data_IF_631781022544
#
_entry.id   IF_631781022544
#
_cell.length_a   1.000
_cell.length_b   1.000
_cell.length_c   1.000
_cell.angle_alpha   90.00
_cell.angle_beta   90.00
_cell.angle_gamma   90.00
#
_symmetry.space_group_name_H-M   'P 1'
#
loop_
_entity.id
_entity.type
_entity.pdbx_description
1 polymer ?
#
# COMPACT_ATOMS: atom_id res chain seq x y z
N UNK A 1 -37.71 -49.73 -10.37
CA UNK A 1 -36.39 -49.38 -10.63
C UNK A 1 -36.41 -48.49 -11.92
N UNK A 2 -36.81 -47.82 -12.10
CA UNK A 2 -37.15 -46.29 -12.90
C UNK A 2 -36.73 -45.16 -12.91
N UNK A 3 -37.50 -44.79 -11.40
CA UNK A 3 -36.96 -43.50 -10.91
C UNK A 3 -35.21 -43.69 -10.08
N UNK A 4 -34.98 -44.23 -9.93
CA UNK A 4 -33.49 -44.63 -8.81
C UNK A 4 -32.53 -44.30 -10.20
N UNK A 5 -32.46 -44.64 -11.35
CA UNK A 5 -31.87 -44.18 -12.17
C UNK A 5 -31.21 -42.69 -12.98
N UNK A 6 -32.62 -42.40 -12.91
CA UNK A 6 -32.96 -40.30 -13.18
C UNK A 6 -31.89 -39.88 -11.84
N UNK A 7 -32.06 -39.94 -10.87
CA UNK A 7 -31.59 -39.69 -9.59
C UNK A 7 -29.88 -39.70 -9.28
N UNK A 8 -29.76 -40.73 -10.10
CA UNK A 8 -27.39 -41.14 -10.54
C UNK A 8 -27.22 -40.64 -11.31
N UNK A 9 -28.32 -39.54 -12.47
CA UNK A 9 -27.77 -38.64 -13.42
C UNK A 9 -27.28 -37.56 -13.35
N UNK A 10 -28.49 -36.62 -12.48
CA UNK A 10 -28.06 -35.49 -11.99
C UNK A 10 -27.24 -34.96 -10.58
N UNK A 11 -26.89 -36.11 -10.29
CA UNK A 11 -25.69 -35.91 -9.32
C UNK A 11 -24.27 -35.98 -9.77
N UNK A 12 -23.98 -36.43 -10.80
CA UNK A 12 -22.52 -36.49 -11.80
C UNK A 12 -22.73 -35.30 -12.80
N UNK A 13 -22.93 -34.31 -12.87
CA UNK A 13 -23.10 -32.79 -13.47
C UNK A 13 -23.30 -31.69 -12.23
N UNK A 14 -22.88 -31.95 -10.77
CA UNK A 14 -22.19 -30.70 -10.27
C UNK A 14 -20.84 -30.59 -10.73
N UNK A 15 -20.44 -30.38 -11.99
CA UNK A 15 -19.08 -29.67 -12.04
C UNK A 15 -18.84 -28.72 -10.89
N UNK A 16 -18.32 -29.38 -10.01
CA UNK A 16 -17.58 -28.73 -9.11
C UNK A 16 -16.18 -28.31 -10.05
N UNK A 17 -16.82 -26.39 -10.77
CA UNK A 17 -15.67 -26.04 -10.85
C UNK A 17 -15.07 -25.55 -9.79
N UNK A 18 -14.31 -25.71 -9.38
CA UNK A 18 -12.72 -25.95 -8.24
C UNK A 18 -12.52 -25.01 -9.29
N UNK A 19 -12.34 -23.49 -9.31
CA UNK A 19 -12.22 -22.03 -9.28
C UNK A 19 -11.17 -21.94 -8.80
N UNK A 20 -10.04 -22.68 -9.65
CA UNK A 20 -7.89 -22.53 -9.18
C UNK A 20 -7.93 -21.25 -8.57
N UNK A 21 -8.39 -20.66 -7.77
CA UNK A 21 -7.58 -19.50 -7.33
C UNK A 21 -6.56 -19.38 -7.72
N UNK A 22 -5.76 -17.97 -8.18
CA UNK A 22 -4.84 -17.41 -8.41
C UNK A 22 -4.03 -16.36 -7.26
N UNK A 23 -3.09 -16.88 -7.28
CA UNK A 23 -2.24 -15.58 -5.64
C UNK A 23 -1.84 -14.76 -7.45
N UNK A 24 -2.27 -13.31 -7.05
CA UNK A 24 -0.92 -11.73 -7.54
C UNK A 24 -0.76 -11.16 -6.22
N UNK A 25 0.44 -10.50 -6.76
CA UNK A 25 1.21 -9.57 -6.33
C UNK A 25 0.95 -8.21 -6.73
N UNK A 26 0.03 -7.35 -5.65
CA UNK A 26 -0.15 -5.78 -6.16
C UNK A 26 -0.34 -4.82 -5.24
N UNK A 27 0.45 -3.91 -5.57
CA UNK A 27 1.29 -2.60 -5.28
C UNK A 27 0.11 -1.36 -5.60
N UNK A 28 -0.62 -1.01 -4.79
CA UNK A 28 -1.58 -0.34 -5.53
C UNK A 28 -1.58 1.63 -5.36
N UNK A 29 -0.19 1.82 -4.80
CA UNK A 29 0.28 3.54 -4.34
C UNK A 29 1.57 3.51 -4.73
N UNK A 30 1.58 4.20 -5.93
CA UNK A 30 3.18 5.20 -6.30
C UNK A 30 2.94 6.36 -6.85
N UNK A 31 3.85 7.07 -7.24
CA UNK A 31 3.97 8.16 -7.91
C UNK A 31 4.57 8.62 -9.02
N UNK A 32 3.69 9.27 -9.63
CA UNK A 32 4.31 9.35 -11.29
C UNK A 32 6.10 10.43 -11.44
N UNK A 33 6.57 10.26 -12.13
CA UNK A 33 7.18 11.81 -12.80
C UNK A 33 6.64 12.70 -12.20
N UNK A 34 5.35 12.75 -12.41
CA UNK A 34 4.85 14.51 -12.00
C UNK A 34 4.50 14.70 -10.55
N UNK A 35 4.90 13.81 -9.45
CA UNK A 35 4.94 14.15 -8.16
C UNK A 35 5.75 14.59 -7.86
N UNK A 36 5.89 16.01 -6.70
CA UNK A 36 6.68 16.15 -6.31
C UNK A 36 7.80 15.56 -5.25
N UNK A 37 9.64 15.46 -5.19
CA UNK A 37 10.47 14.80 -4.98
C UNK A 37 9.73 12.97 -5.29
N UNK A 38 9.18 13.01 -6.42
CA UNK A 38 9.21 11.33 -7.52
C UNK A 38 10.10 11.65 -8.56
N UNK A 39 10.90 10.43 -9.02
CA UNK A 39 11.99 10.78 -9.79
C UNK A 39 11.71 10.68 -11.15
N UNK A 40 12.41 11.11 -11.89
CA UNK A 40 11.85 11.75 -12.91
C UNK A 40 11.71 10.33 -13.85
N UNK A 41 12.23 9.40 -13.65
CA UNK A 41 12.43 7.51 -14.32
C UNK A 41 10.73 6.85 -13.92
N UNK A 42 9.82 7.57 -13.01
CA UNK A 42 8.56 6.88 -12.61
C UNK A 42 7.86 7.16 -13.75
N UNK A 43 8.46 6.50 -15.13
CA UNK A 43 7.61 6.86 -16.45
C UNK A 43 7.16 5.09 -16.75
N UNK A 44 5.96 5.20 -17.53
CA UNK A 44 5.28 3.40 -17.72
C UNK A 44 6.07 2.73 -18.30
N UNK A 45 7.37 2.63 -19.01
CA UNK A 45 7.93 1.64 -19.24
C UNK A 45 8.93 1.41 -18.37
N UNK A 46 9.53 2.26 -17.82
CA UNK A 46 10.36 1.69 -16.42
C UNK A 46 9.38 1.48 -15.48
N UNK A 47 9.02 1.34 -15.18
CA UNK A 47 7.71 1.31 -14.09
C UNK A 47 6.97 -0.32 -14.45
N UNK A 48 6.44 -0.64 -15.58
CA UNK A 48 6.43 -1.93 -16.19
C UNK A 48 7.88 -2.69 -16.08
N UNK A 49 8.93 -2.50 -16.56
CA UNK A 49 10.43 -3.18 -16.75
C UNK A 49 10.31 -3.49 -14.87
N UNK A 50 10.87 -2.46 -13.88
CA UNK A 50 10.90 -3.18 -12.60
C UNK A 50 9.92 -3.61 -11.91
N UNK A 51 8.62 -3.13 -11.86
CA UNK A 51 7.44 -4.29 -11.25
C UNK A 51 7.59 -5.30 -11.72
N UNK A 52 7.82 -5.81 -13.12
CA UNK A 52 8.15 -6.93 -12.90
C UNK A 52 9.34 -8.03 -12.97
N UNK A 53 10.26 -7.03 -12.45
CA UNK A 53 11.68 -7.55 -12.10
C UNK A 53 11.79 -8.03 -10.45
N UNK A 54 10.39 -6.44 -9.93
CA UNK A 54 10.07 -6.86 -8.26
C UNK A 54 9.23 -8.04 -8.29
N UNK A 55 8.69 -8.45 -9.29
CA UNK A 55 7.76 -10.12 -9.27
C UNK A 55 6.28 -9.45 -9.15
N UNK A 56 5.83 -7.87 -9.29
CA UNK A 56 4.43 -6.99 -9.41
C UNK A 56 3.41 -7.54 -10.53
N UNK A 57 2.52 -8.09 -10.09
CA UNK A 57 1.10 -8.69 -11.37
C UNK A 57 0.86 -7.35 -12.05
N UNK A 58 0.03 -6.60 -10.53
CA UNK A 58 -0.82 -5.20 -10.92
C UNK A 58 -0.20 -4.22 -10.15
N UNK A 59 0.50 -3.40 -11.10
CA UNK A 59 0.32 -2.16 -10.27
C UNK A 59 -0.31 -0.84 -10.03
N UNK A 60 -0.19 -0.10 -9.21
CA UNK A 60 -1.27 1.32 -9.64
C UNK A 60 -0.32 1.98 -10.66
N UNK A 61 -1.58 2.93 -11.17
CA UNK A 61 -0.79 4.05 -12.32
C UNK A 61 -0.37 5.04 -11.92
N UNK A 62 -0.51 5.42 -10.27
CA UNK A 62 -0.43 6.98 -9.59
C UNK A 62 -0.95 7.98 -10.35
N UNK A 63 -1.00 8.72 -9.79
CA UNK A 63 -1.34 10.69 -10.06
C UNK A 63 -2.44 10.65 -10.96
N UNK A 64 -3.57 10.18 -10.72
CA UNK A 64 -4.53 9.69 -12.25
C UNK A 64 -5.12 11.00 -12.74
N UNK A 65 -4.51 12.22 -11.02
CA UNK A 65 -5.52 13.50 -11.37
C UNK A 65 -4.19 14.21 -12.23
N UNK A 66 -3.02 14.06 -12.51
CA UNK A 66 -2.44 15.34 -13.54
C UNK A 66 -2.61 14.81 -14.79
N UNK A 67 -2.91 16.06 -15.88
CA UNK A 67 -3.28 15.65 -16.90
C UNK A 67 -2.52 15.03 -17.67
N UNK A 68 -1.10 15.98 -17.88
CA UNK A 68 -0.30 14.81 -18.55
C UNK A 68 -0.10 13.74 -18.46
N UNK A 69 -0.12 13.14 -16.95
CA UNK A 69 -0.09 11.79 -16.98
C UNK A 69 -0.75 10.74 -17.40
N UNK A 70 -2.59 11.52 -17.76
CA UNK A 70 -3.73 10.50 -17.89
C UNK A 70 -3.21 10.88 -19.68
N UNK A 71 -2.77 11.83 -20.08
CA UNK A 71 -2.36 11.47 -21.95
C UNK A 71 -1.30 10.34 -21.84
N UNK A 72 -0.53 10.20 -21.15
CA UNK A 72 0.42 8.93 -21.50
C UNK A 72 -0.16 7.58 -21.06
N UNK A 73 -1.18 7.62 -20.04
CA UNK A 73 -2.41 6.68 -19.66
C UNK A 73 -3.32 6.46 -21.14
N UNK A 74 -4.02 7.04 -21.59
CA UNK A 74 -4.54 6.78 -23.34
C UNK A 74 -3.72 6.25 -24.14
N UNK A 75 -2.55 6.06 -23.69
CA UNK A 75 -1.61 5.28 -24.83
C UNK A 75 -1.45 3.67 -24.44
N UNK A 76 -2.16 3.37 -23.02
CA UNK A 76 -2.07 1.79 -22.78
C UNK A 76 -3.23 1.43 -22.85
N UNK A 77 -3.23 -0.24 -23.61
CA UNK A 77 -4.28 -0.85 -23.95
C UNK A 77 -5.17 -1.95 -22.90
N UNK A 78 -6.05 -1.39 -22.42
CA UNK A 78 -6.83 -2.10 -21.91
C UNK A 78 -7.09 -3.51 -21.90
N UNK A 79 -7.51 -4.45 -20.63
CA UNK A 79 -7.52 -5.81 -20.73
C UNK A 79 -8.71 -5.98 -19.05
N UNK A 80 -9.66 -6.30 -19.58
CA UNK A 80 -10.85 -6.57 -17.87
C UNK A 80 -10.74 -5.86 -16.60
N UNK A 81 -10.82 -4.38 -17.10
CA UNK A 81 -10.53 -2.88 -16.42
C UNK A 81 -9.19 -3.06 -15.81
N UNK A 82 -8.41 -3.78 -16.38
CA UNK A 82 -6.68 -2.91 -16.07
C UNK A 82 -6.55 -2.68 -17.17
N UNK A 83 -4.83 -2.41 -17.50
CA UNK A 83 -4.16 -1.99 -18.36
C UNK A 83 -3.09 -2.46 -18.74
N UNK A 84 -2.43 -2.34 -19.81
CA UNK A 84 -0.45 -2.46 -20.15
C UNK A 84 -0.22 -1.76 -21.02
N UNK A 85 1.24 -1.94 -21.26
CA UNK A 85 1.88 -1.75 -22.37
C UNK A 85 1.94 -2.81 -23.38
N UNK A 86 2.20 -2.12 -24.24
CA UNK A 86 1.99 -3.53 -25.97
C UNK A 86 2.83 -4.28 -25.41
N UNK A 87 3.93 -4.53 -24.80
CA UNK A 87 5.02 -5.47 -25.13
C UNK A 87 4.93 -5.51 -23.18
N UNK A 88 4.18 -5.02 -22.65
CA UNK A 88 4.08 -4.66 -20.67
C UNK A 88 4.00 -6.45 -20.54
N UNK A 89 4.34 -6.67 -18.79
CA UNK A 89 4.05 -7.75 -18.37
C UNK A 89 3.58 -7.29 -17.32
N UNK A 90 3.29 -6.40 -16.68
CA UNK A 90 2.77 -5.89 -15.67
C UNK A 90 1.90 -5.52 -16.23
N UNK A 91 0.38 -5.70 -15.16
CA UNK A 91 -0.95 -4.56 -15.34
C UNK A 91 -0.87 -3.84 -14.43
N UNK A 92 -1.05 -2.35 -14.88
CA UNK A 92 -1.50 -1.18 -14.62
C UNK A 92 -3.16 -0.97 -13.35
N UNK A 93 -3.69 -0.78 -12.61
CA UNK A 93 -5.13 -0.51 -12.47
C UNK A 93 -4.83 0.94 -11.84
N UNK A 94 -5.80 1.73 -12.66
CA UNK A 94 -6.09 3.18 -12.16
C UNK A 94 -6.09 3.65 -10.93
N UNK A 95 -5.28 4.01 -10.72
CA UNK A 95 -4.95 4.77 -8.97
C UNK A 95 -3.99 6.13 -9.01
N UNK A 96 -4.63 6.61 -7.90
CA UNK A 96 -4.21 7.90 -7.70
C UNK A 96 -4.17 8.72 -6.12
N UNK A 97 -3.29 9.56 -5.72
CA UNK A 97 -3.39 9.50 -4.55
C UNK A 97 -4.15 11.40 -4.32
N UNK A 98 -4.97 12.09 -3.71
CA UNK A 98 -4.99 13.44 -2.99
C UNK A 98 -4.87 13.54 -1.90
N UNK A 99 -4.71 14.86 -1.47
CA UNK A 99 -4.91 15.59 -0.17
C UNK A 99 -5.73 16.17 -0.25
N UNK A 100 -6.96 15.81 1.14
CA UNK A 100 -7.72 16.66 1.28
C UNK A 100 -7.22 17.79 2.50
N UNK A 101 -7.36 18.96 2.22
CA UNK A 101 -7.50 19.96 3.32
C UNK A 101 -9.11 20.60 4.27
N UNK A 102 -8.73 20.45 5.26
CA UNK A 102 -10.25 21.46 5.68
C UNK A 102 -9.99 21.60 7.12
N UNK A 103 -10.67 22.19 7.97
CA UNK A 103 -10.62 22.40 9.30
C UNK A 103 -12.18 22.18 9.85
N UNK A 104 -10.98 21.15 11.09
CA UNK A 104 -11.92 19.87 12.19
C UNK A 104 -11.85 20.41 13.77
N UNK A 105 -12.86 20.62 14.31
CA UNK A 105 -12.54 21.47 15.47
C UNK A 105 -11.39 22.19 15.84
N UNK A 106 -11.63 23.45 14.82
CA UNK A 106 -10.61 24.24 15.08
C UNK A 106 -9.09 23.90 14.56
N UNK A 107 -8.77 22.59 14.22
CA UNK A 107 -7.30 22.79 13.55
C UNK A 107 -7.86 22.53 12.02
N UNK A 108 -6.56 22.98 11.53
CA UNK A 108 -6.76 22.59 10.25
C UNK A 108 -5.81 21.06 9.99
N UNK A 109 -6.69 20.17 9.33
CA UNK A 109 -6.32 18.57 8.69
C UNK A 109 -5.88 18.20 7.47
N UNK A 110 -4.72 17.70 7.25
CA UNK A 110 -4.33 17.49 5.67
C UNK A 110 -4.73 16.01 5.84
N UNK A 111 -5.04 15.40 5.14
CA UNK A 111 -5.26 13.67 4.81
C UNK A 111 -4.88 13.47 3.43
N UNK A 112 -4.36 12.53 3.27
CA UNK A 112 -4.06 11.81 2.21
C UNK A 112 -5.23 10.16 1.64
N UNK A 113 -5.30 10.31 0.68
CA UNK A 113 -6.27 9.62 0.11
C UNK A 113 -6.08 8.85 -1.02
N UNK A 114 -6.19 7.62 -1.14
CA UNK A 114 -5.58 6.85 -2.12
C UNK A 114 -6.74 6.49 -2.91
N UNK A 115 -7.49 6.72 -4.37
CA UNK A 115 -8.54 6.54 -4.80
C UNK A 115 -8.32 5.35 -6.15
N UNK A 116 -9.00 4.17 -6.09
CA UNK A 116 -8.91 3.39 -7.15
C UNK A 116 -10.25 3.49 -8.54
N UNK A 117 -10.07 3.63 -9.85
CA UNK A 117 -10.76 3.38 -10.47
C UNK A 117 -10.64 2.75 -11.86
N UNK A 118 -12.13 2.35 -12.13
CA UNK A 118 -12.66 1.44 -12.82
C UNK A 118 -11.68 1.70 -14.39
N UNK A 119 -11.53 2.65 -14.60
CA UNK A 119 -11.44 2.95 -16.16
C UNK A 119 -10.61 4.55 -16.44
N UNK A 120 -10.01 4.64 -17.32
CA UNK A 120 -9.45 5.89 -17.72
C UNK A 120 -10.51 7.06 -17.90
N UNK A 121 -11.84 6.54 -18.06
CA UNK A 121 -12.27 7.88 -18.92
C UNK A 121 -13.45 8.30 -17.50
N UNK A 122 -13.29 7.28 -16.14
CA UNK A 122 -13.84 7.80 -14.60
C UNK A 122 -12.71 8.51 -14.06
N UNK A 123 -11.53 8.22 -14.32
CA UNK A 123 -10.63 9.06 -14.36
C UNK A 123 -10.25 10.64 -14.59
N UNK A 124 -10.95 10.88 -16.27
CA UNK A 124 -11.12 11.90 -16.39
C UNK A 124 -12.30 12.95 -15.72
N UNK A 125 -13.02 12.29 -15.63
CA UNK A 125 -14.79 12.65 -15.29
C UNK A 125 -14.60 13.79 -13.83
N UNK A 126 -13.91 12.32 -12.86
CA UNK A 126 -13.28 12.62 -11.27
C UNK A 126 -12.58 13.34 -11.77
N UNK A 127 -11.75 13.59 -12.35
CA UNK A 127 -10.31 14.76 -12.42
C UNK A 127 -11.15 16.26 -12.92
N UNK A 128 -12.18 16.12 -13.67
CA UNK A 128 -12.20 17.38 -13.82
C UNK A 128 -13.44 18.29 -12.75
N UNK A 129 -13.97 17.13 -12.04
CA UNK A 129 -14.87 17.57 -11.11
C UNK A 129 -14.05 18.18 -9.87
N UNK A 130 -12.83 17.25 -9.29
CA UNK A 130 -11.68 17.47 -8.43
C UNK A 130 -11.13 18.94 -8.90
N UNK A 131 -10.98 19.47 -9.93
CA UNK A 131 -10.55 20.29 -10.48
C UNK A 131 -10.64 21.94 -10.00
N UNK A 132 -12.34 21.50 -9.23
CA UNK A 132 -12.74 23.02 -8.63
C UNK A 132 -12.60 23.44 -7.16
N UNK A 133 -11.54 21.94 -6.39
CA UNK A 133 -11.57 21.47 -4.56
C UNK A 133 -10.07 22.27 -4.99
N UNK A 134 -8.80 22.22 -6.36
CA UNK A 134 -7.45 22.36 -6.34
C UNK A 134 -6.97 22.28 -7.46
N UNK A 135 -5.67 22.64 -7.90
CA UNK A 135 -4.96 22.22 -8.82
C UNK A 135 -4.18 20.66 -9.45
N UNK A 136 -4.53 20.48 -10.11
CA UNK A 136 -4.07 19.42 -10.21
C UNK A 136 -2.71 19.42 -11.17
N UNK A 137 -2.25 20.65 -11.73
CA UNK A 137 -1.30 20.60 -13.04
C UNK A 137 0.05 20.60 -12.22
N UNK A 138 0.20 20.96 -11.06
CA UNK A 138 1.53 21.26 -10.86
C UNK A 138 2.11 20.29 -9.73
N UNK A 139 1.12 19.34 -9.67
CA UNK A 139 1.57 17.93 -8.81
C UNK A 139 1.04 16.73 -9.26
N UNK A 140 1.59 15.52 -9.02
CA UNK A 140 0.77 14.46 -9.32
C UNK A 140 -0.24 14.24 -8.16
N UNK A 141 0.25 14.67 -7.16
CA UNK A 141 -0.88 14.54 -5.57
C UNK A 141 -1.08 15.69 -5.56
N UNK A 142 -2.41 16.14 -5.91
CA UNK A 142 -3.41 17.46 -5.88
C UNK A 142 -3.34 17.42 -3.82
N UNK A 143 -3.66 18.73 -3.78
CA UNK A 143 -3.62 19.29 -2.31
C UNK A 143 -5.12 20.06 -2.79
N UNK A 144 -6.23 19.37 -2.29
CA UNK A 144 -8.18 19.72 -2.37
C UNK A 144 -8.87 20.54 -1.20
N UNK A 145 -9.27 21.92 -1.16
CA UNK A 145 -10.11 22.08 -0.51
C UNK A 145 -11.00 21.96 -0.19
N UNK A 146 -10.89 20.38 0.63
CA UNK A 146 -12.53 19.08 0.53
C UNK A 146 -12.15 18.72 1.68
N UNK A 147 -13.37 18.09 2.33
CA UNK A 147 -13.47 17.47 3.33
C UNK A 147 -13.45 15.72 2.87
N UNK A 148 -12.83 15.40 3.69
CA UNK A 148 -12.68 13.63 3.44
C UNK A 148 -14.35 13.22 2.91
N UNK A 149 -14.93 13.33 3.88
CA UNK A 149 -16.44 12.73 3.70
C UNK A 149 -16.94 13.23 2.22
N UNK A 150 -16.55 14.55 1.69
CA UNK A 150 -16.63 15.19 0.42
C UNK A 150 -16.21 14.47 -0.82
N UNK A 151 -14.54 14.48 -0.58
CA UNK A 151 -14.24 13.59 -1.20
C UNK A 151 -14.85 11.72 -1.84
N UNK A 152 -15.00 11.29 -0.26
CA UNK A 152 -15.67 9.94 -1.22
C UNK A 152 -17.21 10.11 -1.82
N UNK A 153 -17.92 10.95 -1.12
CA UNK A 153 -19.15 11.21 -2.14
C UNK A 153 -18.65 11.37 -3.49
N UNK A 154 -17.45 12.66 -3.67
CA UNK A 154 -17.18 12.98 -5.45
C UNK A 154 -17.08 11.23 -6.01
N UNK A 155 -16.29 10.85 -5.49
CA UNK A 155 -16.16 9.49 -6.08
C UNK A 155 -17.06 8.49 -5.87
N UNK A 156 -18.07 8.48 -5.08
CA UNK A 156 -18.93 7.33 -5.16
C UNK A 156 -20.19 7.30 -5.99
N UNK A 157 -19.85 8.77 -6.30
CA UNK A 157 -20.85 9.01 -7.66
C UNK A 157 -20.31 8.18 -9.09
N UNK A 158 -19.31 7.86 -9.32
CA UNK A 158 -19.17 7.04 -10.25
C UNK A 158 -19.04 5.62 -9.94
N UNK A 159 -19.79 5.28 -9.17
CA UNK A 159 -20.20 3.65 -8.61
C UNK A 159 -20.24 2.90 -7.67
N UNK A 160 -20.11 1.70 -7.20
CA UNK A 160 -19.98 1.17 -5.78
C UNK A 160 -18.58 0.37 -6.14
N UNK A 161 -17.86 0.52 -7.54
CA UNK A 161 -16.86 -0.14 -7.55
C UNK A 161 -15.43 0.52 -7.66
N UNK A 162 -15.93 2.13 -7.28
CA UNK A 162 -14.62 3.17 -7.03
C UNK A 162 -14.46 2.51 -5.64
N UNK A 163 -12.92 3.21 -5.32
CA UNK A 163 -12.55 2.64 -4.22
C UNK A 163 -12.03 4.06 -3.44
N UNK A 164 -11.61 4.47 -1.99
CA UNK A 164 -11.32 5.58 -1.43
C UNK A 164 -10.88 4.66 -0.05
N UNK A 165 -9.43 4.84 -0.24
CA UNK A 165 -8.52 4.01 0.99
C UNK A 165 -7.85 5.17 1.71
N UNK A 166 -8.03 5.45 2.98
CA UNK A 166 -7.37 6.67 3.89
C UNK A 166 -5.90 5.87 3.30
N UNK A 167 -4.83 6.62 3.00
CA UNK A 167 -3.51 6.33 2.66
C UNK A 167 -2.28 6.35 3.83
N UNK A 168 -1.60 5.35 4.02
CA UNK A 168 -0.23 5.27 4.89
C UNK A 168 -0.74 5.80 6.26
N UNK A 169 -2.38 5.09 7.15
CA UNK A 169 -3.14 5.93 8.01
C UNK A 169 -2.17 6.71 9.53
N UNK A 170 -0.92 6.25 9.21
CA UNK A 170 -0.12 6.39 11.15
C UNK A 170 1.05 7.35 10.41
N UNK A 171 1.69 7.59 9.68
CA UNK A 171 2.53 8.84 9.08
C UNK A 171 2.60 9.87 10.00
N UNK A 172 3.48 10.35 10.78
CA UNK A 172 2.97 11.72 11.52
C UNK A 172 1.98 13.10 10.83
N UNK A 173 2.28 12.99 9.35
CA UNK A 173 1.93 14.68 8.86
C UNK A 173 0.91 13.38 7.80
N UNK A 174 0.52 14.51 7.27
CA UNK A 174 -0.55 13.80 6.02
C UNK A 174 -1.34 12.58 6.64
N UNK A 175 -1.78 12.12 7.26
CA UNK A 175 -2.36 10.93 7.60
C UNK A 175 -3.57 10.43 8.69
N UNK A 176 -4.49 9.70 8.71
CA UNK A 176 -5.70 9.81 9.14
C UNK A 176 -5.46 9.96 10.86
N UNK A 177 -4.55 9.15 10.99
CA UNK A 177 -4.45 8.85 12.70
C UNK A 177 -2.78 9.86 13.08
N UNK A 178 -2.10 10.80 11.85
CA UNK A 178 -0.80 11.29 12.14
C UNK A 178 -0.85 12.39 13.12
N UNK A 179 0.05 12.41 13.97
CA UNK A 179 -0.25 12.95 15.22
C UNK A 179 0.16 14.57 14.98
N UNK A 180 0.46 15.13 13.42
CA UNK A 180 0.57 16.51 13.10
C UNK A 180 -0.54 16.68 12.18
N UNK A 181 -1.71 16.61 12.02
CA UNK A 181 -2.48 16.66 11.87
C UNK A 181 -3.91 16.04 11.04
N UNK A 182 -4.14 14.69 11.95
CA UNK A 182 -4.40 13.85 11.66
C UNK A 182 -6.32 13.71 13.10
N UNK A 183 -6.48 13.01 12.63
CA UNK A 183 -7.88 13.17 13.63
C UNK A 183 -7.85 12.13 14.77
N UNK A 184 -8.98 11.41 15.52
CA UNK A 184 -9.09 10.28 16.36
C UNK A 184 -9.46 9.16 16.41
N UNK A 185 -10.72 8.90 15.14
CA UNK A 185 -11.19 8.23 14.73
C UNK A 185 -11.27 8.26 13.23
N UNK A 186 -11.93 7.20 12.43
CA UNK A 186 -12.51 7.29 11.08
C UNK A 186 -13.55 8.16 10.51
N UNK A 187 -14.72 8.19 11.25
CA UNK A 187 -15.72 8.77 11.49
C UNK A 187 -15.81 10.35 11.52
N UNK A 188 -14.49 10.90 12.23
CA UNK A 188 -14.16 11.90 12.36
C UNK A 188 -13.28 12.69 10.70
N UNK A 189 -13.25 11.79 10.03
CA UNK A 189 -12.45 12.07 8.65
C UNK A 189 -13.76 12.50 7.56
N UNK A 190 -14.84 10.89 7.48
CA UNK A 190 -15.72 10.59 6.77
C UNK A 190 -16.33 10.81 7.51
N UNK A 191 -17.22 11.34 8.09
CA UNK A 191 -18.57 11.51 8.85
C UNK A 191 -19.95 10.30 8.11
N UNK A 192 -20.70 10.54 7.74
CA UNK A 192 -21.83 9.82 6.91
C UNK A 192 -21.43 8.64 5.88
N UNK A 193 -20.18 9.10 5.45
CA UNK A 193 -19.46 8.52 4.32
C UNK A 193 -18.33 7.27 4.55
N UNK A 194 -18.48 7.56 6.02
CA UNK A 194 -17.65 6.22 6.41
C UNK A 194 -18.12 4.70 6.65
N UNK A 195 -19.20 4.20 6.14
CA UNK A 195 -19.56 3.06 5.18
C UNK A 195 -19.31 2.79 4.15
N UNK A 196 -18.74 3.65 3.12
CA UNK A 196 -17.85 3.61 1.80
C UNK A 196 -16.38 3.20 1.94
N UNK A 197 -15.83 3.08 2.86
CA UNK A 197 -14.39 2.81 3.42
C UNK A 197 -14.47 1.44 3.71
N UNK A 198 -13.90 0.79 2.92
CA UNK A 198 -13.73 -0.85 2.97
C UNK A 198 -12.34 -1.47 3.34
N UNK A 199 -11.35 -0.60 3.22
CA UNK A 199 -9.90 -0.64 3.60
C UNK A 199 -8.80 0.38 3.97
N UNK A 200 -8.23 0.23 4.55
CA UNK A 200 -7.19 1.05 5.18
C UNK A 200 -5.59 0.56 4.98
N UNK A 201 -4.95 1.90 4.46
CA UNK A 201 -3.22 1.52 4.04
C UNK A 201 -2.70 1.45 5.47
N UNK A 202 -1.89 0.76 5.52
CA UNK A 202 -0.82 0.46 7.04
C UNK A 202 0.30 1.22 6.72
N UNK A 203 1.13 1.41 5.52
CA UNK A 203 2.28 2.22 5.69
C UNK A 203 3.32 2.14 6.36
N UNK A 204 4.68 2.05 5.36
CA UNK A 204 6.13 1.89 6.61
C UNK A 204 6.29 2.15 7.85
N UNK A 205 5.34 2.76 8.61
CA UNK A 205 5.73 3.23 9.58
C UNK A 205 4.43 2.32 11.02
N UNK A 206 3.82 1.55 10.24
CA UNK A 206 3.06 0.58 10.87
C UNK A 206 2.63 -1.19 10.40
N UNK A 207 2.08 -1.75 11.00
CA UNK A 207 2.14 -2.97 10.82
C UNK A 207 0.58 -3.83 11.24
N UNK A 208 0.25 -4.82 10.38
CA UNK A 208 -0.76 -5.46 11.00
C UNK A 208 -1.44 -5.49 12.54
N UNK A 209 0.04 -6.04 13.05
CA UNK A 209 0.07 -6.31 14.62
C UNK A 209 -0.55 -4.56 15.40
N UNK A 210 0.52 -3.04 14.79
CA UNK A 210 0.09 -2.74 15.46
C UNK A 210 -1.35 -1.99 15.17
N UNK A 211 -2.05 -2.04 13.92
CA UNK A 211 -3.01 -1.34 13.53
C UNK A 211 -4.36 -2.23 14.54
N UNK A 212 -4.18 -3.69 14.77
CA UNK A 212 -4.90 -4.58 15.18
C UNK A 212 -5.45 -4.39 16.78
N UNK A 213 -4.09 -3.42 17.50
CA UNK A 213 -4.16 -2.97 18.80
C UNK A 213 -5.70 -2.18 19.04
N UNK A 214 -6.59 -1.29 17.82
CA UNK A 214 -7.62 -0.20 17.71
C UNK A 214 -8.53 -1.26 17.84
N UNK A 215 -9.63 -1.74 17.96
CA UNK A 215 -10.29 -2.70 17.72
C UNK A 215 -11.92 -1.82 16.57
N UNK A 216 -11.95 -0.61 16.43
CA UNK A 216 -12.06 -0.09 15.39
C UNK A 216 -11.74 -0.24 14.02
N UNK A 217 -10.58 -0.84 13.93
CA UNK A 217 -10.18 -1.01 12.17
C UNK A 217 -10.42 -2.52 11.96
N UNK A 218 -10.97 -3.51 12.72
CA UNK A 218 -11.08 -4.84 12.62
C UNK A 218 -11.82 -4.82 11.34
N UNK A 219 -12.91 -4.14 11.33
CA UNK A 219 -13.57 -4.34 10.43
C UNK A 219 -13.12 -4.20 8.76
N UNK A 220 -12.18 -3.24 8.65
CA UNK A 220 -11.54 -3.55 7.71
C UNK A 220 -10.88 -4.22 6.94
N UNK A 221 -10.35 -3.74 5.28
CA UNK A 221 -9.39 -4.95 4.92
C UNK A 221 -7.66 -3.57 5.38
N UNK A 222 -7.13 -4.64 5.63
CA UNK A 222 -5.52 -4.21 5.56
C UNK A 222 -5.03 -4.32 4.31
N UNK A 223 -4.29 -2.74 3.87
CA UNK A 223 -3.75 -2.91 2.36
C UNK A 223 -2.30 -2.03 3.03
N UNK A 224 -1.23 -2.79 2.01
CA UNK A 224 0.30 -2.32 1.84
C UNK A 224 0.75 -2.16 0.77
N UNK A 225 1.28 -0.71 0.97
CA UNK A 225 1.99 -0.54 -0.56
C UNK A 225 2.87 0.54 -0.60
N UNK A 226 3.76 0.58 -1.36
CA UNK A 226 5.03 1.10 -1.33
C UNK A 226 4.95 2.59 -1.23
N UNK A 227 4.17 3.24 -1.47
CA UNK A 227 4.25 4.92 -1.71
C UNK A 227 5.69 5.25 -2.56
N UNK A 228 6.04 4.60 -3.57
CA UNK A 228 7.22 4.87 -4.22
C UNK A 228 6.97 5.60 -5.21
N UNK A 229 8.22 6.52 -4.84
CA UNK A 229 8.49 8.01 -5.65
C UNK A 229 9.75 7.37 -6.38
N UNK A 230 10.29 6.74 -6.30
CA UNK A 230 11.31 5.96 -7.08
C UNK A 230 11.50 4.77 -7.43
N UNK A 231 11.60 4.04 -8.94
CA UNK A 231 11.79 2.82 -9.32
C UNK A 231 12.39 1.67 -8.63
N UNK A 232 13.53 1.96 -7.58
CA UNK A 232 13.52 0.66 -6.46
C UNK A 232 13.38 0.43 -5.51
N UNK A 233 12.09 1.65 -4.92
CA UNK A 233 11.50 1.18 -4.02
C UNK A 233 9.88 1.10 -3.86
N UNK A 234 9.35 0.57 -5.34
CA UNK A 234 8.97 -0.11 -5.81
C UNK A 234 8.65 -1.71 -5.30
N UNK A 235 7.54 -1.67 -4.57
CA UNK A 235 7.11 -3.33 -4.48
C UNK A 235 7.81 -3.13 -3.03
N UNK A 236 8.64 -2.37 -2.13
CA UNK A 236 8.83 -2.50 -0.63
C UNK A 236 7.79 -3.24 0.35
N UNK A 237 6.36 -2.70 0.15
CA UNK A 237 5.49 -2.72 0.52
C UNK A 237 4.19 -3.59 -0.60
N UNK A 238 3.60 -4.41 -0.46
CA UNK A 238 2.84 -5.16 -1.41
C UNK A 238 1.80 -6.29 -0.97
N UNK A 239 0.96 -6.27 -1.57
CA UNK A 239 -0.60 -7.20 -1.25
C UNK A 239 -0.69 -8.27 -2.54
N UNK A 240 -0.52 -9.49 -1.51
CA UNK A 240 -0.68 -10.81 -1.82
C UNK A 240 -2.23 -10.88 -1.88
N UNK A 241 -3.44 -11.54 -3.03
CA UNK A 241 -4.30 -11.24 -3.38
C UNK A 241 -4.76 -12.45 -3.98
N UNK A 242 -5.46 -13.48 -3.10
CA UNK A 242 -5.98 -14.29 -4.00
C UNK A 242 -7.46 -14.25 -4.80
N UNK A 243 -7.60 -14.10 -6.07
CA UNK A 243 -8.43 -13.89 -7.41
C UNK A 243 -8.87 -14.91 -8.11
N UNK A 244 -9.93 -14.81 -8.85
CA UNK A 244 -10.47 -16.35 -9.80
C UNK A 244 -10.10 -15.84 -11.30
N UNK A 245 -9.48 -14.86 -11.33
CA UNK A 245 -8.90 -13.95 -12.33
C UNK A 245 -8.47 -12.99 -12.81
N UNK A 246 -7.38 -12.69 -12.96
CA UNK A 246 -7.07 -11.19 -13.25
C UNK A 246 -7.75 -9.77 -13.60
N UNK A 247 -8.40 -9.19 -13.23
CA UNK A 247 -9.53 -8.62 -13.40
C UNK A 247 -9.89 -7.11 -12.55
N UNK A 248 -9.89 -6.17 -12.57
CA UNK A 248 -10.13 -5.08 -11.95
C UNK A 248 -11.22 -5.48 -10.84
N UNK A 249 -12.39 -6.10 -11.38
CA UNK A 249 -14.05 -6.63 -10.58
C UNK A 249 -13.30 -7.30 -9.06
N UNK A 250 -12.50 -8.49 -9.41
CA UNK A 250 -12.18 -9.08 -8.91
C UNK A 250 -11.26 -8.54 -7.36
N UNK A 251 -10.36 -8.02 -7.97
CA UNK A 251 -9.51 -7.35 -7.16
C UNK A 251 -10.11 -6.57 -6.50
N UNK A 252 -10.76 -6.05 -6.76
CA UNK A 252 -11.86 -4.64 -6.08
C UNK A 252 -12.74 -5.32 -4.96
N UNK A 253 -13.53 -6.12 -5.56
CA UNK A 253 -14.60 -7.19 -4.76
C UNK A 253 -13.66 -7.73 -3.58
N UNK A 254 -12.72 -8.84 -3.94
CA UNK A 254 -11.66 -9.19 -2.99
C UNK A 254 -10.92 -7.89 -2.21
N UNK A 255 -10.51 -7.01 -2.17
CA UNK A 255 -10.32 -6.20 -1.22
C UNK A 255 -11.45 -5.58 -0.26
N UNK A 256 -12.52 -5.47 -0.87
CA UNK A 256 -13.66 -4.61 -0.23
C UNK A 256 -14.72 -5.70 0.77
N UNK A 257 -14.66 -6.82 0.32
CA UNK A 257 -15.84 -8.13 0.87
C UNK A 257 -14.77 -9.08 1.43
N UNK A 258 -13.83 -9.46 1.03
CA UNK A 258 -12.71 -10.69 1.89
C UNK A 258 -11.44 -10.52 2.04
N UNK A 259 -10.96 -9.80 3.53
CA UNK A 259 -9.81 -9.24 3.98
C UNK A 259 -9.28 -10.64 4.01
N UNK A 260 -9.90 -11.83 3.95
CA UNK A 260 -8.69 -13.34 4.21
C UNK A 260 -7.92 -13.86 2.90
N UNK A 261 -8.61 -13.25 1.73
CA UNK A 261 -7.97 -12.97 0.42
C UNK A 261 -6.22 -12.38 0.27
N UNK A 262 -6.59 -11.27 1.07
CA UNK A 262 -5.65 -10.09 1.57
C UNK A 262 -4.66 -10.65 2.34
N UNK A 263 -3.29 -10.81 1.95
CA UNK A 263 -1.94 -10.59 2.34
C UNK A 263 -1.39 -9.97 2.59
N UNK A 264 -0.64 -8.49 3.68
CA UNK A 264 0.11 -7.82 3.30
C UNK A 264 1.35 -8.01 3.13
N UNK A 265 2.44 -7.43 2.57
CA UNK A 265 3.88 -7.49 2.34
C UNK A 265 3.96 -6.78 3.32
N UNK A 266 4.72 -6.56 4.45
CA UNK A 266 5.16 -4.90 5.31
C UNK A 266 6.89 -5.31 5.15
N UNK A 267 7.50 -3.82 5.28
CA UNK A 267 8.43 -3.69 6.04
C UNK A 267 8.34 -3.88 7.50
N UNK A 268 9.44 -4.23 8.38
CA UNK A 268 9.01 -3.94 9.76
C UNK A 268 9.04 -2.79 10.14
N UNK A 269 8.42 -2.30 10.97
CA UNK A 269 8.00 -0.38 11.35
C UNK A 269 9.08 -0.09 12.06
N UNK A 270 9.67 -0.42 12.01
CA UNK A 270 11.59 0.17 12.23
C UNK A 270 12.17 0.50 11.16
N UNK A 271 11.77 -0.02 10.14
CA UNK A 271 12.32 0.40 8.88
C UNK A 271 12.08 2.02 8.96
N UNK A 272 10.76 2.34 9.79
CA UNK A 272 9.95 3.97 9.24
C UNK A 272 10.93 5.01 10.31
N UNK A 273 11.25 6.08 9.02
CA UNK A 273 11.87 7.18 10.13
C UNK A 273 11.78 7.61 11.35
N UNK A 274 10.29 7.39 11.60
CA UNK A 274 9.36 7.92 13.01
C UNK A 274 8.84 6.93 13.99
N UNK A 275 9.47 5.63 13.61
CA UNK A 275 8.45 4.10 14.24
C UNK A 275 8.62 4.35 15.74
N UNK A 276 9.83 5.15 16.49
CA UNK A 276 9.85 5.73 18.37
C UNK A 276 10.05 7.03 17.96
N UNK A 277 9.49 7.72 19.33
CA UNK A 277 9.55 8.76 20.18
C UNK A 277 11.11 8.65 19.76
N UNK A 278 11.37 10.27 19.62
CA UNK A 278 12.98 10.60 19.21
C UNK A 278 13.56 12.26 19.35
N UNK A 279 14.44 12.48 19.17
CA UNK A 279 15.22 13.67 18.96
C UNK A 279 16.45 13.80 17.80
N UNK A 280 16.04 13.77 16.63
CA UNK A 280 16.90 13.59 16.19
C UNK A 280 18.16 14.09 15.84
N UNK A 281 18.69 15.43 16.53
CA UNK A 281 19.79 16.38 16.81
C UNK A 281 20.41 15.74 17.83
N UNK A 282 20.11 14.63 18.78
CA UNK A 282 20.75 13.99 19.77
C UNK A 282 20.84 12.53 19.81
N UNK A 283 20.88 12.16 18.45
CA UNK A 283 20.61 10.87 18.24
C UNK A 283 19.93 9.76 18.97
N UNK A 284 18.88 10.42 19.91
CA UNK A 284 18.24 9.19 20.93
C UNK A 284 16.74 9.29 20.19
N UNK A 285 16.21 7.88 20.83
CA UNK A 285 14.81 7.75 20.08
C UNK A 285 14.18 6.48 21.43
N UNK A 286 13.03 6.36 21.92
CA UNK A 286 12.52 5.92 22.95
C UNK A 286 11.70 4.94 22.22
N UNK A 287 10.84 3.28 23.48
CA UNK A 287 9.59 2.89 23.06
C UNK A 287 9.03 3.77 23.73
N UNK A 288 7.05 3.25 23.15
CA UNK A 288 6.03 4.55 23.97
C UNK A 288 6.15 3.79 25.18
N UNK A 289 6.49 3.44 26.31
CA UNK A 289 6.25 3.18 27.37
C UNK A 289 7.60 4.07 28.54
N UNK A 290 8.94 4.32 27.72
CA UNK A 290 9.70 5.33 27.90
C UNK A 290 9.38 5.91 27.50
N UNK A 291 9.34 6.78 26.20
CA UNK A 291 8.76 8.42 26.00
C UNK A 291 7.74 8.50 26.80
N UNK A 292 6.90 8.00 27.55
CA UNK A 292 5.63 8.21 28.40
C UNK A 292 6.30 8.79 29.75
N UNK A 293 7.23 8.04 30.24
CA UNK A 293 8.06 8.69 31.62
C UNK A 293 9.00 10.19 30.80
N UNK A 294 9.50 9.82 29.80
CA UNK A 294 10.26 11.12 29.92
C UNK A 294 9.48 12.47 29.53
N UNK A 295 7.69 12.35 29.24
CA UNK A 295 6.75 12.95 28.98
C UNK A 295 7.49 13.77 27.85
N UNK A 296 7.72 13.43 26.98
CA UNK A 296 7.98 13.69 25.76
C UNK A 296 9.04 14.69 25.83
N UNK A 297 9.83 14.95 26.66
CA UNK A 297 11.04 15.76 26.69
C UNK A 297 12.56 14.92 26.29
N UNK A 298 13.06 15.68 25.61
CA UNK A 298 14.51 14.73 25.74
C UNK A 298 15.34 15.04 27.08
N UNK A 299 16.19 13.95 27.16
CA UNK A 299 16.90 14.06 28.59
C UNK A 299 18.26 15.03 28.16
N UNK A 300 18.95 14.57 26.76
CA UNK A 300 19.97 15.50 27.08
C UNK A 300 20.27 17.00 26.70
N UNK A 301 18.84 17.63 26.01
CA UNK A 301 18.91 18.97 26.03
C UNK A 301 17.53 19.52 26.20
N UNK A 302 16.39 18.70 27.00
CA UNK A 302 15.53 19.78 27.29
C UNK A 302 14.40 19.82 26.43
N UNK A 303 14.71 19.89 25.14
CA UNK A 303 13.59 20.03 24.21
C UNK A 303 12.52 19.11 24.08
N UNK A 304 11.50 19.10 23.28
CA UNK A 304 10.82 18.05 23.08
C UNK A 304 11.07 16.92 21.27
N UNK A 305 10.93 15.94 22.08
CA UNK A 305 10.90 15.08 21.18
C UNK A 305 9.96 15.30 20.17
N UNK A 306 9.85 14.64 18.91
CA UNK A 306 8.98 14.13 18.08
C UNK A 306 8.21 12.75 18.62
N UNK A 307 6.97 13.23 18.38
CA UNK A 307 6.08 11.37 18.54
C UNK A 307 6.41 10.91 17.53
N UNK A 308 6.96 9.44 17.96
CA UNK A 308 7.01 8.14 17.21
C UNK A 308 5.74 7.67 16.96
N UNK A 309 5.60 6.91 15.45
CA UNK A 309 3.68 5.94 15.54
C UNK A 309 3.94 5.42 16.45
N UNK A 310 4.55 4.44 17.03
CA UNK A 310 4.08 3.46 17.56
C UNK A 310 3.48 4.24 19.53
N UNK A 311 3.96 5.27 19.78
CA UNK A 311 3.56 5.59 20.94
C UNK A 311 2.21 6.70 20.22
N UNK A 312 1.92 6.99 19.28
CA UNK A 312 0.54 7.16 18.42
C UNK A 312 -0.88 6.24 18.32
N UNK A 313 -0.19 4.98 18.20
CA UNK A 313 -1.16 3.83 18.35
C UNK A 313 -1.52 3.98 19.71
N UNK A 314 -0.42 3.63 20.71
CA UNK A 314 -0.56 3.50 21.93
C UNK A 314 -1.68 4.60 22.70
N UNK A 315 -1.73 5.77 22.12
CA UNK A 315 -2.55 6.78 22.28
C UNK A 315 -4.27 6.27 21.73
N UNK A 316 -4.05 5.31 20.34
CA UNK A 316 -5.70 5.22 20.58
C UNK A 316 -5.77 3.93 20.28
N UNK A 317 -5.11 3.00 21.16
CA UNK A 317 -5.20 1.41 20.90
C UNK A 317 -6.34 1.33 22.29
N UNK A 318 -7.34 0.08 21.88
CA UNK A 318 -7.79 -0.54 22.82
C UNK A 318 -7.91 -2.04 23.72
N UNK A 319 -6.41 -2.37 22.91
CA UNK A 319 -5.99 -3.47 23.44
C UNK A 319 -3.97 -3.31 23.87
N UNK A 320 -3.72 -4.37 24.45
CA UNK A 320 -2.47 -4.77 24.49
C UNK A 320 -1.67 -4.80 23.69
N UNK A 321 -0.45 -4.67 23.15
CA UNK A 321 0.34 -5.32 22.75
C UNK A 321 0.65 -6.91 22.38
N UNK A 322 0.67 -7.33 21.10
CA UNK A 322 0.23 -8.53 21.14
C UNK A 322 -1.20 -9.18 21.04
N UNK A 323 -2.29 -7.95 21.24
CA UNK A 323 -3.26 -8.28 21.44
C UNK A 323 -3.88 -8.39 19.36
N UNK A 324 -5.24 -8.98 19.12
CA UNK A 324 -5.84 -8.34 18.06
C UNK A 324 -7.29 -9.20 17.50
N UNK A 325 -7.88 -9.13 16.37
CA UNK A 325 -9.17 -10.05 16.14
C UNK A 325 -8.98 -11.24 16.40
N UNK A 326 -9.82 -12.69 16.47
CA UNK A 326 -9.82 -13.80 16.69
C UNK A 326 -9.62 -14.13 14.91
N UNK A 327 -10.25 -13.30 14.21
CA UNK A 327 -10.19 -13.93 12.50
C UNK A 327 -8.86 -12.66 12.02
N UNK A 328 -7.91 -12.32 12.06
CA UNK A 328 -6.79 -11.77 11.83
C UNK A 328 -6.23 -11.43 10.17
N UNK A 329 -6.36 -10.79 9.44
CA UNK A 329 -6.06 -10.89 8.22
C UNK A 329 -4.19 -11.59 8.21
N UNK A 330 -3.75 -12.34 7.00
CA UNK A 330 -2.23 -12.54 7.03
C UNK A 330 -1.41 -11.35 6.69
N UNK A 331 -0.04 -11.80 7.29
CA UNK A 331 0.58 -10.52 6.88
C UNK A 331 2.28 -11.44 6.87
N UNK A 332 3.18 -10.88 5.42
CA UNK A 332 4.65 -11.04 5.68
C UNK A 332 5.22 -9.76 6.08
N UNK A 333 6.41 -10.09 6.94
CA UNK A 333 7.49 -9.23 7.27
C UNK A 333 8.79 -9.66 6.02
N UNK A 334 8.87 -8.95 5.53
CA UNK A 334 9.68 -8.96 4.63
C UNK A 334 10.80 -7.58 4.18
N UNK A 335 11.79 -7.16 4.02
CA UNK A 335 13.01 -6.53 3.64
C UNK A 335 12.80 -6.67 2.16
N UNK A 336 13.19 -5.55 1.62
CA UNK A 336 13.66 -5.58 -0.03
C UNK A 336 14.83 -6.20 0.45
N UNK A 337 15.14 -7.37 -0.76
CA UNK A 337 16.21 -7.95 -1.46
C UNK A 337 17.31 -7.32 -1.40
N UNK A 338 17.72 -5.78 -1.82
CA UNK A 338 18.46 -4.74 -2.22
C UNK A 338 19.26 -4.55 -0.76
N UNK A 339 18.25 -4.46 0.28
CA UNK A 339 18.56 -3.98 1.43
C UNK A 339 19.16 -5.13 2.32
N UNK A 340 18.52 -6.23 2.01
CA UNK A 340 19.25 -7.70 2.60
C UNK A 340 20.69 -7.66 1.67
N UNK A 341 20.94 -7.52 0.86
CA UNK A 341 22.51 -7.74 0.23
C UNK A 341 23.08 -6.74 0.72
N UNK A 342 22.46 -4.97 1.00
CA UNK A 342 23.63 -3.97 1.45
C UNK A 342 23.89 -4.29 2.85
N UNK A 343 22.97 -5.41 3.85
CA UNK A 343 22.87 -5.76 4.84
C UNK A 343 24.42 -6.82 5.07
N UNK A 344 23.90 -7.55 3.94
CA UNK A 344 25.46 -9.16 3.88
C UNK A 344 26.20 -8.19 3.52
N UNK A 345 26.47 -7.56 2.96
CA UNK A 345 27.90 -6.73 2.36
C UNK A 345 28.29 -5.40 3.11
N UNK A 346 27.83 -4.97 4.37
CA UNK A 346 27.95 -4.42 5.04
C UNK A 346 28.11 -2.96 4.16
N UNK A 347 27.47 -2.85 2.96
CA UNK A 347 27.13 -1.53 2.23
C UNK A 347 26.01 -0.90 1.87
N UNK A 348 25.92 0.61 1.23
CA UNK A 348 24.82 1.24 1.15
C UNK A 348 24.05 0.50 0.04
N UNK A 349 22.67 0.20 0.02
CA UNK A 349 22.05 -0.42 -0.74
C UNK A 349 22.51 0.22 -1.96
N UNK A 350 22.31 2.12 -2.14
CA UNK A 350 23.31 2.65 -4.17
C UNK A 350 24.46 2.14 -4.25
N UNK A 351 25.28 1.38 -3.47
CA UNK A 351 26.22 1.05 -4.49
C UNK A 351 26.70 -0.05 -5.34
N UNK A 352 27.57 0.20 -6.17
CA UNK A 352 27.87 -0.18 -7.62
C UNK A 352 27.66 -2.23 -7.27
N UNK A 353 28.26 -2.23 -6.19
CA UNK A 353 28.25 -3.71 -5.79
C UNK A 353 27.22 -4.49 -5.36
N UNK A 354 26.83 -3.51 -4.05
CA UNK A 354 25.18 -4.17 -4.08
C UNK A 354 23.80 -4.42 -5.07
N UNK A 355 24.04 -3.30 -5.92
CA UNK A 355 23.04 -3.27 -6.95
C UNK A 355 23.91 -4.07 -7.91
N UNK A 356 24.78 -4.45 -8.42
CA UNK A 356 25.60 -5.63 -9.32
C UNK A 356 24.85 -6.80 -8.60
N UNK A 357 25.24 -7.09 -7.52
CA UNK A 357 25.01 -8.38 -6.96
C UNK A 357 23.26 -8.58 -6.78
N UNK A 358 22.60 -7.92 -6.84
CA UNK A 358 20.77 -7.70 -6.89
C UNK A 358 20.95 -8.21 -8.23
N UNK A 359 21.26 -7.60 -9.36
CA UNK A 359 20.68 -7.75 -10.55
C UNK A 359 21.49 -9.31 -11.07
N UNK A 360 22.54 -9.75 -10.68
CA UNK A 360 22.80 -10.97 -10.90
C UNK A 360 21.97 -12.43 -10.20
N UNK A 361 21.08 -12.09 -8.78
CA UNK A 361 20.47 -12.62 -8.26
C UNK A 361 18.99 -12.87 -9.20
N UNK A 362 18.45 -11.61 -9.48
CA UNK A 362 17.22 -11.68 -10.33
C UNK A 362 16.92 -12.23 -11.65
N UNK A 363 18.45 -11.62 -12.21
CA UNK A 363 18.34 -12.80 -13.32
C UNK A 363 18.99 -14.18 -13.36
N UNK A 364 19.36 -14.51 -12.41
CA UNK A 364 19.69 -16.32 -12.50
C UNK A 364 18.12 -16.91 -11.53
N UNK A 365 17.80 -16.27 -10.97
CA UNK A 365 16.43 -16.85 -9.59
C UNK A 365 15.14 -16.25 -10.36
N UNK A 366 14.72 -15.24 -11.03
CA UNK A 366 13.62 -14.94 -11.82
C UNK A 366 13.42 -13.01 -11.35
N UNK A 367 12.36 -13.32 -10.03
CA UNK A 367 12.04 -12.08 -9.79
C UNK A 367 12.40 -12.12 -8.66
N UNK A 368 12.19 -10.67 -7.55
CA UNK A 368 12.58 -10.27 -6.06
C UNK A 368 11.52 -10.96 -5.12
N UNK A 369 10.23 -11.15 -5.42
CA UNK A 369 9.80 -11.80 -4.64
C UNK A 369 9.52 -13.25 -4.57
N UNK A 370 10.07 -14.22 -5.82
CA UNK A 370 10.36 -15.02 -6.16
C UNK A 370 10.95 -15.58 -5.07
N UNK A 371 12.33 -15.00 -5.14
CA UNK A 371 13.55 -14.78 -4.63
C UNK A 371 12.94 -14.88 -2.82
N UNK A 372 12.38 -14.12 -2.22
CA UNK A 372 12.09 -13.80 -0.91
C UNK A 372 11.28 -15.07 -0.74
N UNK A 373 9.88 -15.20 -1.41
CA UNK A 373 9.26 -15.77 -0.44
C UNK A 373 8.85 -17.64 -1.24
N UNK A 374 9.32 -17.72 -2.65
CA UNK A 374 9.39 -19.28 -2.53
C UNK A 374 10.49 -19.88 -3.54
N UNK A 375 11.67 -19.11 -3.71
CA UNK A 375 13.12 -19.93 -4.06
C UNK A 375 13.51 -20.59 -2.91
N UNK A 376 13.75 -22.28 -3.40
CA UNK A 376 14.53 -23.52 -2.34
C UNK A 376 15.73 -22.74 -1.91
N UNK A 377 16.22 -22.94 -0.54
CA UNK A 377 17.60 -22.58 0.33
C UNK A 377 18.52 -22.89 -0.14
N UNK A 378 18.46 -24.16 -1.33
CA UNK A 378 19.50 -24.72 -1.94
C UNK A 378 20.22 -23.89 -2.98
N UNK A 379 18.96 -23.49 -3.65
CA UNK A 379 19.26 -22.37 -4.57
C UNK A 379 19.67 -21.18 -4.29
N UNK A 380 19.30 -20.52 -3.48
CA UNK A 380 19.35 -19.42 -2.76
C UNK A 380 21.30 -19.45 -2.05
N UNK A 381 21.43 -20.71 -1.44
CA UNK A 381 22.95 -20.66 -1.21
C UNK A 381 24.04 -20.53 -2.42
N UNK A 382 23.62 -21.21 -3.27
CA UNK A 382 24.49 -21.41 -4.55
C UNK A 382 24.82 -20.10 -5.39
N UNK A 383 23.68 -19.04 -5.17
CA UNK A 383 23.48 -17.58 -6.36
C UNK A 383 23.86 -16.58 -5.49
N UNK A 384 23.74 -16.81 -3.69
CA UNK A 384 23.32 -15.38 -2.78
C UNK A 384 24.87 -15.58 -2.22
N UNK A 385 25.23 -17.18 -1.95
CA UNK A 385 26.31 -17.36 -0.98
C UNK A 385 25.59 -17.51 0.38
N UNK A 386 26.86 -18.25 1.71
CA UNK A 386 26.06 -18.39 2.94
C UNK A 386 25.67 -17.66 3.41
N UNK A 387 26.25 -16.29 3.78
CA UNK A 387 25.78 -14.90 4.51
C UNK A 387 24.86 -14.54 4.10
N UNK A 388 24.09 -14.33 2.98
CA UNK A 388 22.63 -13.59 2.50
C UNK A 388 21.72 -14.89 2.77
N UNK A 389 22.24 -16.47 2.37
CA UNK A 389 20.85 -16.99 2.55
C UNK A 389 20.78 -17.59 4.28
N UNK A 390 21.42 -16.76 5.06
CA UNK A 390 21.00 -16.84 6.54
C UNK A 390 19.89 -15.75 6.96
N UNK A 391 19.93 -14.51 5.93
CA UNK A 391 19.20 -13.18 6.22
C UNK A 391 17.86 -14.07 5.71
#
# INVERSE_FOLDING_TARGET
>A
MAAQLIITNLYIQVVLIIFEYMRIVVDLHIHSCYSRASSEDMKFENIDRIASIKGIDVIGTGDFTHPKWREEMKKLIEENGLYRLEKGKTRFIISGEVCTTFKYKGKTRRIHHLIILPSIEIAEELSNRLSIYGDLKSDGRPNLSMTGAQLVEEVMEFGENCMVIPAHIWTPWFSLFGDKGGVDSIEECYEDQTPHICAIETGLSSDPPMNWRVSALDSYTLVSNSDSHSLLKIGREANIIEVKELSYNEIIKTIMFNKYKVETIEVDPAYGKYHWSGHRKCGISFPPKEAKKLKGICPICGKKMTKGVAERVEELADREEGEGPKDKQNFLRILPLIDLIAVALNKESFSNEVQKKYWEIVNELGNELKVLLEEPEENLKKVCGKELTEL
#
